data_IF_116109897985
#
_entry.id   IF_116109897985
#
_cell.length_a   1.000
_cell.length_b   1.000
_cell.length_c   1.000
_cell.angle_alpha   90.00
_cell.angle_beta   90.00
_cell.angle_gamma   90.00
#
_symmetry.space_group_name_H-M   'P 1'
#
loop_
_entity.id
_entity.type
_entity.pdbx_description
1 polymer ?
#
# COMPACT_ATOMS: atom_id res chain seq x y z
N UNK A 1 -5.02 -8.36 -22.49
CA UNK A 1 -4.30 -7.30 -22.37
C UNK A 1 -4.76 -6.05 -22.09
N UNK A 2 -4.34 -5.10 -20.96
CA UNK A 2 -4.93 -3.53 -21.28
C UNK A 2 -4.36 -3.05 -22.23
N UNK A 3 -5.42 -2.17 -22.77
CA UNK A 3 -5.74 -1.72 -23.87
C UNK A 3 -3.85 -0.50 -23.94
N UNK A 4 -3.88 -0.04 -22.85
CA UNK A 4 -2.51 0.98 -22.60
C UNK A 4 -1.12 0.00 -23.01
N UNK A 5 -1.70 -0.92 -22.55
CA UNK A 5 0.22 -2.48 -22.32
C UNK A 5 0.55 -2.49 -23.89
N UNK A 6 -1.01 -2.65 -24.62
CA UNK A 6 -0.51 -3.03 -26.09
C UNK A 6 -0.10 -1.83 -26.81
N UNK A 7 -0.56 -0.40 -26.50
CA UNK A 7 -0.05 0.56 -27.11
C UNK A 7 1.37 0.95 -26.70
N UNK A 8 1.86 0.90 -25.82
CA UNK A 8 2.97 1.15 -24.96
C UNK A 8 4.07 -0.52 -26.04
N UNK A 9 3.70 -1.24 -26.26
CA UNK A 9 4.63 -2.35 -26.82
C UNK A 9 4.57 -2.03 -28.26
N UNK A 10 3.38 -1.69 -29.15
CA UNK A 10 3.57 -0.79 -30.12
C UNK A 10 4.66 -0.19 -30.38
N UNK A 11 4.55 0.76 -29.16
CA UNK A 11 5.39 2.34 -29.55
C UNK A 11 6.47 2.02 -29.29
N UNK A 12 7.21 0.83 -28.57
CA UNK A 12 8.41 1.00 -28.27
C UNK A 12 8.76 -0.04 -30.04
N UNK A 13 8.31 -1.17 -29.95
CA UNK A 13 8.47 -1.71 -31.67
C UNK A 13 8.68 -0.88 -32.73
N UNK A 14 8.24 -0.03 -32.58
CA UNK A 14 8.12 1.75 -33.69
C UNK A 14 9.42 1.74 -33.56
N UNK A 15 9.64 2.46 -32.43
CA UNK A 15 10.80 2.97 -31.83
C UNK A 15 11.94 2.53 -32.63
N UNK A 16 12.25 1.04 -32.10
CA UNK A 16 13.40 0.31 -32.55
C UNK A 16 13.48 -0.48 -33.79
N UNK A 17 12.39 -0.59 -34.90
CA UNK A 17 12.07 -0.64 -36.05
C UNK A 17 12.70 0.74 -36.79
N UNK A 18 12.56 1.77 -36.41
CA UNK A 18 12.90 3.09 -36.85
C UNK A 18 14.34 3.22 -36.82
N UNK A 19 15.02 2.71 -35.60
CA UNK A 19 16.54 2.70 -35.06
C UNK A 19 17.27 1.79 -35.74
N UNK A 20 16.55 0.45 -36.31
CA UNK A 20 17.30 -0.35 -37.15
C UNK A 20 17.25 0.29 -38.44
N UNK A 21 15.98 0.76 -39.28
CA UNK A 21 16.08 1.48 -40.54
C UNK A 21 17.06 2.85 -40.49
N UNK A 22 17.18 3.46 -39.66
CA UNK A 22 18.23 4.17 -39.92
C UNK A 22 19.59 4.12 -40.08
N UNK A 23 20.04 3.09 -39.27
CA UNK A 23 21.19 2.50 -39.21
C UNK A 23 21.76 1.66 -40.85
N UNK A 24 20.45 1.03 -41.18
CA UNK A 24 20.66 0.33 -42.39
C UNK A 24 20.49 1.09 -43.93
N UNK A 25 19.90 2.17 -43.89
CA UNK A 25 20.14 3.35 -44.37
C UNK A 25 20.71 4.52 -44.85
N UNK A 26 21.15 4.58 -43.41
CA UNK A 26 22.22 5.54 -43.22
C UNK A 26 21.64 6.80 -43.00
N UNK A 27 19.82 7.12 -42.64
CA UNK A 27 19.32 8.17 -42.80
C UNK A 27 19.05 8.95 -41.79
N UNK A 28 19.38 10.31 -41.50
CA UNK A 28 19.00 11.04 -40.63
C UNK A 28 17.82 11.28 -40.43
N UNK A 29 16.82 11.69 -41.38
CA UNK A 29 15.31 11.50 -41.30
C UNK A 29 14.66 10.23 -40.32
N UNK A 30 15.23 9.37 -40.16
CA UNK A 30 14.48 7.93 -39.19
C UNK A 30 14.99 8.04 -37.89
N UNK A 31 16.09 8.68 -38.03
CA UNK A 31 17.05 9.42 -36.43
C UNK A 31 16.25 10.56 -35.70
N UNK A 32 15.36 11.19 -36.68
CA UNK A 32 14.89 12.81 -36.08
C UNK A 32 13.65 11.83 -35.62
N UNK A 33 13.05 10.80 -36.32
CA UNK A 33 11.40 10.13 -35.67
C UNK A 33 11.66 9.36 -34.51
N UNK A 34 13.16 8.78 -34.89
CA UNK A 34 13.43 8.36 -33.54
C UNK A 34 13.09 8.62 -32.25
N UNK A 35 13.83 10.16 -32.01
CA UNK A 35 14.34 11.07 -31.42
C UNK A 35 13.24 11.48 -30.78
N UNK A 36 11.78 11.81 -31.64
CA UNK A 36 10.36 12.20 -31.06
C UNK A 36 9.81 11.09 -30.28
N UNK A 37 9.74 9.65 -30.83
CA UNK A 37 8.96 9.00 -30.44
C UNK A 37 8.91 8.72 -28.99
N UNK A 38 10.50 8.96 -28.22
CA UNK A 38 9.72 9.01 -26.66
C UNK A 38 9.00 10.15 -26.08
N UNK A 39 9.09 11.35 -26.93
CA UNK A 39 8.01 12.08 -26.14
C UNK A 39 6.54 11.52 -26.51
N UNK A 40 6.08 11.08 -27.37
CA UNK A 40 4.95 10.52 -28.14
C UNK A 40 4.77 9.47 -26.85
N UNK A 41 5.33 8.26 -26.90
CA UNK A 41 5.39 7.17 -25.47
C UNK A 41 4.62 7.35 -24.04
N UNK A 42 5.29 9.08 -23.51
CA UNK A 42 4.68 9.23 -22.32
C UNK A 42 3.44 9.15 -21.64
N UNK A 43 2.28 9.77 -23.11
CA UNK A 43 0.89 9.42 -22.52
C UNK A 43 0.30 7.86 -22.41
N UNK A 44 0.87 7.37 -23.19
CA UNK A 44 0.76 5.82 -22.71
C UNK A 44 1.12 4.81 -21.88
N UNK A 45 2.37 5.63 -21.23
CA UNK A 45 2.71 4.87 -19.93
C UNK A 45 1.98 4.64 -19.15
N UNK A 46 1.48 3.20 -18.33
CA UNK A 46 1.11 2.60 -17.62
C UNK A 46 1.17 3.40 -16.46
N UNK A 47 0.25 4.09 -15.90
CA UNK A 47 0.50 4.55 -14.31
C UNK A 47 1.19 3.44 -13.01
N UNK A 48 2.49 3.22 -13.43
CA UNK A 48 2.64 2.37 -12.47
C UNK A 48 2.55 2.91 -10.88
N UNK A 49 1.56 2.19 -10.59
CA UNK A 49 0.93 2.34 -9.43
C UNK A 49 1.98 2.11 -8.22
N UNK A 50 2.15 3.35 -7.79
CA UNK A 50 3.35 3.56 -6.58
C UNK A 50 2.79 2.94 -5.01
N UNK A 51 3.87 2.92 -4.10
CA UNK A 51 3.04 2.50 -2.79
C UNK A 51 3.47 3.93 -1.88
N UNK A 52 2.43 3.71 -1.28
CA UNK A 52 2.26 4.95 -0.61
C UNK A 52 2.90 4.32 1.43
N UNK A 53 3.36 5.42 2.06
CA UNK A 53 4.63 5.31 3.47
C UNK A 53 3.54 6.16 4.06
N UNK A 54 3.21 5.43 5.43
CA UNK A 54 2.78 6.08 6.56
C UNK A 54 4.18 6.32 7.28
N UNK A 55 4.70 7.67 7.35
CA UNK A 55 5.40 7.77 8.39
C UNK A 55 5.51 8.43 9.49
N UNK A 56 5.52 8.11 10.76
CA UNK A 56 4.85 9.16 11.83
C UNK A 56 6.21 9.80 12.73
N UNK A 57 7.50 9.78 11.86
CA UNK A 57 8.33 10.75 12.30
C UNK A 57 8.31 12.27 11.77
N UNK A 58 7.20 12.02 11.20
CA UNK A 58 7.35 14.07 10.73
C UNK A 58 6.24 14.74 12.09
N UNK A 59 6.23 15.99 12.20
CA UNK A 59 5.06 16.77 13.73
C UNK A 59 4.32 16.87 12.48
N UNK A 60 3.96 16.91 11.43
CA UNK A 60 2.77 17.44 11.11
C UNK A 60 1.76 15.94 10.53
N UNK A 61 1.10 15.38 12.07
CA UNK A 61 0.12 14.28 12.13
C UNK A 61 -0.60 14.74 11.50
N UNK A 62 -1.12 14.21 10.62
CA UNK A 62 -2.47 13.94 9.78
C UNK A 62 -2.18 12.57 9.52
N UNK A 63 -1.91 11.51 10.64
CA UNK A 63 -1.76 9.95 10.77
C UNK A 63 -1.76 9.67 12.15
N UNK A 64 -2.38 8.64 12.43
CA UNK A 64 -2.19 8.38 14.03
C UNK A 64 -2.35 6.72 13.79
N UNK A 65 -1.43 5.81 14.19
CA UNK A 65 -1.42 4.70 14.71
C UNK A 65 -1.93 3.94 16.03
N UNK A 66 -2.85 3.75 16.48
CA UNK A 66 -3.50 3.41 17.34
C UNK A 66 -3.86 2.15 17.82
N UNK A 67 -3.05 1.23 18.62
CA UNK A 67 -3.66 0.26 19.42
C UNK A 67 -4.64 0.19 20.35
N UNK A 68 -5.89 -0.32 20.53
CA UNK A 68 -6.49 -0.32 21.13
C UNK A 68 -6.41 -2.01 21.63
N UNK A 69 -6.43 -1.68 23.48
CA UNK A 69 -6.73 -2.77 24.12
C UNK A 69 -8.01 -3.40 24.57
N UNK A 70 -8.13 -4.09 24.35
CA UNK A 70 -9.75 -4.48 24.27
C UNK A 70 -10.11 -4.36 26.28
N UNK A 71 -10.81 -3.10 26.69
CA UNK A 71 -11.22 -3.40 27.70
C UNK A 71 -12.42 -4.23 27.99
N UNK A 72 -12.95 -5.19 29.15
CA UNK A 72 -13.67 -6.74 28.90
C UNK A 72 -14.72 -6.49 28.24
N UNK A 73 -15.17 -7.47 27.25
CA UNK A 73 -16.17 -8.13 26.35
C UNK A 73 -15.88 -7.60 25.22
N UNK A 74 -15.34 -7.18 24.37
CA UNK A 74 -15.22 -7.10 22.98
C UNK A 74 -14.10 -7.81 22.57
N UNK A 75 -14.31 -8.80 21.27
CA UNK A 75 -13.37 -9.72 20.37
C UNK A 75 -12.20 -9.20 20.26
N UNK A 76 -11.07 -9.51 20.56
CA UNK A 76 -9.80 -8.76 20.13
C UNK A 76 -9.11 -7.33 20.54
N UNK A 77 -7.87 -7.56 20.15
CA UNK A 77 -7.01 -6.27 20.21
C UNK A 77 -7.18 -5.39 18.94
N UNK A 78 -7.35 -4.52 18.42
CA UNK A 78 -7.31 -3.78 17.39
C UNK A 78 -6.41 -3.12 17.17
N UNK A 79 -5.88 -2.13 15.82
CA UNK A 79 -4.82 -1.38 15.68
C UNK A 79 -5.72 -0.38 14.51
N UNK A 80 -6.05 0.50 14.79
CA UNK A 80 -6.57 1.68 14.32
C UNK A 80 -5.95 2.31 13.36
N UNK A 81 -5.90 3.11 12.31
CA UNK A 81 -5.36 4.04 11.29
C UNK A 81 -5.90 4.76 11.55
N UNK A 82 -6.23 6.13 12.28
CA UNK A 82 -6.83 7.39 11.75
C UNK A 82 -5.81 8.59 11.03
N UNK A 83 -6.41 8.84 9.92
CA UNK A 83 -6.04 10.00 9.38
C UNK A 83 -7.03 11.15 8.86
N UNK A 84 -6.32 12.33 8.81
CA UNK A 84 -7.14 13.04 7.87
C UNK A 84 -7.74 12.85 6.50
N UNK A 85 -9.14 13.47 6.09
CA UNK A 85 -9.52 13.14 4.36
C UNK A 85 -8.60 13.74 3.59
N UNK A 86 -8.87 12.46 2.82
CA UNK A 86 -7.79 13.14 1.46
C UNK A 86 -6.18 12.95 1.84
N UNK A 87 -5.84 11.93 3.01
CA UNK A 87 -4.57 11.61 2.90
C UNK A 87 -4.12 10.74 2.10
N UNK A 88 -5.27 9.23 2.60
CA UNK A 88 -5.12 8.08 1.54
C UNK A 88 -4.80 8.52 0.12
N UNK A 89 -4.34 8.63 -0.39
CA UNK A 89 -4.63 8.17 -2.13
C UNK A 89 -4.82 7.09 -2.50
N UNK A 90 -6.07 6.79 -2.80
CA UNK A 90 -6.71 5.55 -3.25
C UNK A 90 -6.59 4.80 -4.62
N UNK A 91 -5.66 6.02 -5.34
CA UNK A 91 -5.02 5.57 -6.49
C UNK A 91 -3.61 4.61 -6.42
N UNK A 92 -3.13 4.62 -5.35
CA UNK A 92 -1.50 3.84 -5.09
C UNK A 92 -1.90 2.18 -4.90
N UNK A 93 -1.53 1.65 -5.39
CA UNK A 93 -1.55 0.09 -5.04
C UNK A 93 -1.63 -0.06 -3.23
N UNK A 94 -0.95 0.20 -2.78
CA UNK A 94 -0.46 -0.28 -1.34
C UNK A 94 0.09 1.03 -0.21
N UNK A 95 -0.78 0.97 0.66
CA UNK A 95 -0.57 1.93 1.70
C UNK A 95 0.34 0.67 2.83
N UNK A 96 1.90 1.27 3.05
CA UNK A 96 2.14 0.52 4.30
C UNK A 96 2.80 1.49 4.92
N UNK A 97 2.76 0.68 6.31
CA UNK A 97 3.17 1.63 7.67
C UNK A 97 3.66 0.44 8.43
N UNK A 98 4.34 1.32 9.43
CA UNK A 98 5.31 0.58 10.50
C UNK A 98 4.69 -0.11 11.56
N UNK A 99 4.20 -0.93 12.06
CA UNK A 99 3.89 -2.10 13.64
C UNK A 99 4.74 -1.06 14.58
N UNK A 100 6.12 -1.04 14.42
CA UNK A 100 6.48 -0.74 15.61
C UNK A 100 6.40 0.83 15.88
N UNK A 101 5.81 1.54 15.14
CA UNK A 101 5.54 3.16 15.05
C UNK A 101 3.83 3.18 15.68
N UNK A 102 3.19 1.97 16.16
CA UNK A 102 1.69 2.31 16.61
C UNK A 102 2.00 2.62 17.75
N UNK A 103 1.11 3.50 18.61
CA UNK A 103 1.12 3.96 20.02
C UNK A 103 0.07 3.19 20.53
N UNK A 104 0.08 2.62 21.68
CA UNK A 104 -1.08 1.99 22.52
C UNK A 104 -1.60 2.87 22.88
N UNK A 105 -3.23 3.21 23.21
CA UNK A 105 -4.19 3.99 23.97
C UNK A 105 -5.00 3.12 24.62
N UNK A 106 -5.64 3.75 25.83
CA UNK A 106 -6.97 2.99 26.38
C UNK A 106 -8.12 3.26 25.13
N UNK A 107 -8.67 4.33 24.96
CA UNK A 107 -9.60 4.77 23.89
C UNK A 107 -9.53 5.97 22.88
N UNK A 108 -10.03 5.84 22.25
CA UNK A 108 -9.75 6.68 21.14
C UNK A 108 -10.43 7.96 21.32
N UNK A 109 -10.01 9.28 21.17
CA UNK A 109 -10.37 10.35 20.81
C UNK A 109 -11.64 10.51 20.48
N UNK A 110 -12.53 10.95 20.77
CA UNK A 110 -14.06 11.64 19.97
C UNK A 110 -13.89 12.41 18.97
N UNK A 111 -14.24 11.74 17.72
CA UNK A 111 -14.01 12.70 16.49
C UNK A 111 -15.36 13.11 15.54
N UNK A 112 -15.77 13.62 15.11
CA UNK A 112 -17.29 13.67 14.22
C UNK A 112 -16.82 13.52 13.20
N UNK A 113 -18.14 13.26 12.67
CA UNK A 113 -17.81 12.25 11.37
C UNK A 113 -16.98 11.03 11.02
N UNK A 114 -17.10 10.05 12.00
CA UNK A 114 -16.25 8.90 11.35
C UNK A 114 -16.87 7.69 10.41
N UNK A 115 -15.99 7.59 9.30
CA UNK A 115 -16.19 6.33 8.43
C UNK A 115 -15.21 6.00 8.59
N UNK A 116 -15.52 4.49 9.58
CA UNK A 116 -14.41 3.54 10.06
C UNK A 116 -14.47 2.37 8.33
N UNK A 117 -13.63 2.09 8.21
CA UNK A 117 -13.31 0.67 7.00
C UNK A 117 -12.66 -0.28 7.31
N UNK A 118 -13.42 -1.45 7.47
CA UNK A 118 -12.23 -2.84 8.52
C UNK A 118 -11.30 -3.21 6.96
N UNK A 119 -10.73 -3.44 7.53
CA UNK A 119 -8.93 -4.24 6.39
C UNK A 119 -8.98 -5.84 7.39
N UNK A 120 -9.45 -5.97 5.82
CA UNK A 120 -9.16 -8.09 6.41
C UNK A 120 -7.82 -8.32 5.96
N UNK A 121 -7.60 -9.69 6.69
CA UNK A 121 -6.49 -10.39 6.78
C UNK A 121 -5.79 -10.42 4.94
N UNK A 122 -7.08 -10.85 4.57
CA UNK A 122 -6.20 -11.08 2.98
C UNK A 122 -6.11 -9.30 2.16
N UNK A 123 -5.98 -8.07 2.98
CA UNK A 123 -5.53 -6.96 2.28
C UNK A 123 -4.40 -6.83 2.73
N UNK A 124 -3.97 -6.92 3.64
CA UNK A 124 -3.00 -6.86 4.61
C UNK A 124 -1.78 -8.29 4.11
N UNK A 125 -0.37 -7.39 3.97
CA UNK A 125 0.94 -8.18 2.78
C UNK A 125 2.02 -7.85 4.11
N UNK A 126 2.87 -8.21 4.18
CA UNK A 126 4.29 -8.41 4.56
C UNK A 126 4.81 -7.23 3.99
N UNK A 127 5.64 -6.64 4.33
CA UNK A 127 6.46 -5.62 3.00
C UNK A 127 7.84 -6.54 2.67
N UNK A 128 8.29 -6.52 1.19
CA UNK A 128 9.52 -7.76 0.93
C UNK A 128 10.69 -7.47 1.51
N UNK A 129 10.82 -6.53 1.83
CA UNK A 129 12.19 -5.75 2.51
C UNK A 129 12.36 -5.71 3.74
N UNK A 130 11.50 -4.71 4.11
CA UNK A 130 11.51 -4.13 6.13
C UNK A 130 10.79 -5.00 6.45
N UNK A 131 11.58 -5.38 7.73
CA UNK A 131 10.86 -5.96 8.73
C UNK A 131 9.91 -4.84 9.99
N UNK A 132 8.57 -5.26 10.23
CA UNK A 132 7.49 -5.22 11.10
C UNK A 132 7.13 -3.80 9.83
N UNK A 133 7.25 -4.03 8.62
CA UNK A 133 6.14 -3.41 7.95
C UNK A 133 5.29 -4.12 7.32
N UNK A 134 4.05 -3.72 7.38
CA UNK A 134 2.95 -4.41 6.95
C UNK A 134 2.23 -3.03 5.51
N UNK A 135 1.64 -3.15 4.83
CA UNK A 135 1.36 -3.12 3.68
C UNK A 135 -0.77 -3.45 3.18
N UNK A 136 -1.16 -2.24 2.86
CA UNK A 136 -2.97 -2.62 2.70
C UNK A 136 -2.78 -2.78 1.07
N UNK A 137 -3.58 -3.09 0.88
CA UNK A 137 -3.89 -3.29 -0.40
C UNK A 137 -5.21 -2.62 -0.71
N UNK A 138 -4.84 -0.59 -1.06
CA UNK A 138 -5.88 0.04 -1.30
C UNK A 138 -6.68 -0.24 -2.59
N UNK A 139 -6.35 -1.21 -3.45
CA UNK A 139 -7.76 -1.28 -4.46
C UNK A 139 -8.46 -2.63 -4.34
N UNK A 140 -8.10 -3.49 -3.39
CA UNK A 140 -9.48 -3.85 -2.53
C UNK A 140 -10.36 -3.45 -1.43
N UNK A 141 -9.66 -2.45 -1.04
CA UNK A 141 -10.58 -1.75 0.01
C UNK A 141 -11.26 -0.57 -0.75
N UNK A 142 -10.71 -0.24 -1.85
CA UNK A 142 -11.87 0.71 -3.13
C UNK A 142 -13.02 -0.38 -3.26
N UNK A 143 -12.78 -1.25 -3.69
CA UNK A 143 -13.51 -2.24 -4.46
C UNK A 143 -14.98 -1.88 -3.16
N UNK A 144 -14.86 -2.52 -1.87
CA UNK A 144 -15.57 -2.74 -0.90
C UNK A 144 -16.28 -1.62 -0.49
N UNK A 145 -15.43 -0.71 -0.29
CA UNK A 145 -16.20 1.03 -0.16
C UNK A 145 -16.90 1.34 -1.53
N UNK A 146 -16.43 0.99 -2.36
CA UNK A 146 -18.04 1.39 -3.63
C UNK A 146 -19.35 0.35 -3.67
N UNK A 147 -18.89 -0.54 -2.75
CA UNK A 147 -20.49 -1.55 -2.89
C UNK A 147 -21.33 -0.93 -1.46
N UNK A 148 -20.12 -0.13 -0.47
CA UNK A 148 -20.72 -0.32 1.00
C UNK A 148 -21.58 1.50 0.85
N UNK A 149 -21.54 1.97 -0.56
CA UNK A 149 -22.51 3.24 -0.80
C UNK A 149 -21.24 4.63 -0.57
N UNK A 150 -20.51 4.41 0.34
CA UNK A 150 -19.39 5.42 0.96
C UNK A 150 -18.72 5.81 -0.39
N UNK A 151 -17.86 7.41 0.06
CA UNK A 151 -17.33 7.42 -0.84
C UNK A 151 -15.60 7.29 -0.26
N UNK A 152 -14.70 7.41 -1.00
CA UNK A 152 -13.29 6.91 -0.62
C UNK A 152 -12.97 8.51 0.17
N UNK A 153 -13.25 9.41 -0.17
CA UNK A 153 -12.93 10.41 0.56
C UNK A 153 -13.74 10.35 1.94
N UNK A 154 -14.60 9.86 2.34
CA UNK A 154 -15.46 10.23 3.59
C UNK A 154 -14.47 9.15 4.54
N UNK A 155 -13.90 7.60 3.97
CA UNK A 155 -13.29 6.94 4.73
C UNK A 155 -12.33 7.72 5.79
N UNK A 156 -11.86 8.39 6.62
CA UNK A 156 -10.77 8.18 7.59
C UNK A 156 -10.05 7.45 9.24
N UNK A 157 -10.68 6.53 8.81
CA UNK A 157 -10.26 5.14 9.41
C UNK A 157 -9.94 4.18 9.26
N UNK A 158 -8.97 3.80 9.45
CA UNK A 158 -8.81 2.09 8.40
C UNK A 158 -9.16 1.55 10.04
N UNK A 159 -9.49 -0.19 10.19
CA UNK A 159 -9.86 -0.60 11.60
C UNK A 159 -9.14 -1.75 11.24
N UNK A 160 -7.95 -2.26 11.89
CA UNK A 160 -7.37 -4.07 11.55
C UNK A 160 -7.87 -4.75 12.84
N UNK A 161 -7.35 -6.35 12.72
CA UNK A 161 -7.66 -6.95 14.02
C UNK A 161 -6.03 -6.87 14.43
N UNK A 162 -5.94 -7.31 15.49
CA UNK A 162 -4.03 -7.42 15.67
C UNK A 162 -3.51 -9.00 15.30
N UNK A 163 -4.61 -9.70 15.69
CA UNK A 163 -4.49 -11.33 15.52
C UNK A 163 -4.05 -11.50 14.01
N UNK A 164 -4.84 -10.36 12.88
CA UNK A 164 -4.43 -10.56 11.83
C UNK A 164 -3.22 -10.52 11.16
N UNK A 165 -2.77 -9.20 11.79
CA UNK A 165 -1.77 -8.63 12.13
C UNK A 165 -0.35 -9.65 12.50
N UNK A 166 -0.63 -10.15 13.69
CA UNK A 166 0.64 -11.01 14.04
C UNK A 166 0.32 -11.94 13.45
N UNK A 167 -0.37 -13.09 12.40
CA UNK A 167 -0.08 -13.41 11.65
C UNK A 167 0.63 -13.31 10.38
N UNK A 168 0.17 -12.45 9.94
CA UNK A 168 1.09 -11.98 8.58
C UNK A 168 2.58 -11.47 9.02
N UNK A 169 2.71 -10.94 10.07
CA UNK A 169 4.16 -10.82 10.56
C UNK A 169 4.70 -11.64 11.15
N UNK A 170 4.41 -13.23 11.45
CA UNK A 170 4.56 -14.47 12.40
C UNK A 170 5.01 -13.79 13.21
N UNK A 171 4.78 -13.20 14.49
CA UNK A 171 4.86 -12.71 15.37
C UNK A 171 4.84 -13.73 16.72
N UNK A 172 3.87 -14.78 16.58
CA UNK A 172 3.38 -15.41 17.10
C UNK A 172 4.10 -17.29 17.35
N UNK A 173 5.03 -17.00 17.13
CA UNK A 173 6.02 -18.31 17.09
C UNK A 173 7.21 -17.93 17.68
N UNK A 174 7.80 -16.85 18.35
CA UNK A 174 9.21 -17.05 18.42
C UNK A 174 9.30 -17.13 19.95
N UNK A 175 8.40 -16.59 20.99
CA UNK A 175 8.60 -16.55 22.57
C UNK A 175 8.04 -17.96 23.55
N UNK A 176 8.25 -18.60 22.82
CA UNK A 176 7.87 -19.87 23.58
C UNK A 176 8.95 -20.96 23.44
N UNK A 177 9.85 -20.63 22.74
CA UNK A 177 11.39 -21.81 22.45
C UNK A 177 12.09 -21.81 23.31
N UNK A 178 12.36 -20.37 24.36
CA UNK A 178 13.49 -20.31 24.90
C UNK A 178 13.75 -20.52 26.52
N UNK A 179 13.06 -21.59 27.42
CA UNK A 179 12.62 -21.74 28.44
C UNK A 179 12.83 -23.20 28.95
N UNK A 180 13.87 -24.35 28.11
CA UNK A 180 13.83 -25.61 29.41
C UNK A 180 15.33 -25.96 29.37
N UNK A 181 16.05 -25.59 29.36
CA UNK A 181 17.66 -25.91 30.13
C UNK A 181 17.83 -25.69 31.42
N UNK A 182 17.82 -27.05 32.21
CA UNK A 182 18.47 -27.15 33.41
C UNK A 182 17.51 -26.80 34.68
N UNK A 183 17.45 -27.81 35.56
CA UNK A 183 18.02 -27.79 36.82
C UNK A 183 16.99 -29.21 37.32
N UNK A 184 17.04 -30.13 37.25
CA UNK A 184 16.92 -30.86 38.49
C UNK A 184 18.42 -31.86 39.08
N UNK A 185 18.24 -31.59 40.85
CA UNK A 185 19.32 -32.04 41.41
C UNK A 185 19.53 -33.50 41.83
#
# INVERSE_FOLDING_TARGET
MKRSTFGLIISVLLFLIFIVLAIMLESTAYLYIASILPIVIVPFLPDLRSSQYIRTDKPRQSVRLIKLRSSEGSTGALLVIAFAPGFVNWRKNRLYFNFGDAVTYEALLPEDDIVSMPVLKYDLNRHPRKKNWVGISLPQLKQRIKQLSYTTKEVNRLVIQLEDLNEVLELSAISSSSVDHGVQA
#
